data_IF_629137720699
#
_entry.id   IF_629137720699
#
_cell.length_a   1.000
_cell.length_b   1.000
_cell.length_c   1.000
_cell.angle_alpha   90.00
_cell.angle_beta   90.00
_cell.angle_gamma   90.00
#
_symmetry.space_group_name_H-M   'P 1'
#
loop_
_entity.id
_entity.type
_entity.pdbx_description
1 polymer ?
#
# COMPACT_ATOMS: atom_id res chain seq x y z
N UNK A 1 18.62 -62.65 -21.00
CA UNK A 1 17.60 -60.66 -21.10
C UNK A 1 18.36 -59.72 -20.32
N UNK A 2 18.79 -58.71 -20.75
CA UNK A 2 19.41 -57.69 -20.34
C UNK A 2 18.86 -57.16 -19.70
N UNK A 3 17.47 -56.70 -18.43
CA UNK A 3 17.02 -55.22 -18.84
C UNK A 3 18.13 -53.77 -18.39
N UNK A 4 18.27 -53.38 -19.32
CA UNK A 4 19.03 -52.10 -19.55
C UNK A 4 18.08 -51.05 -18.17
N UNK A 5 18.33 -50.49 -17.49
CA UNK A 5 18.08 -49.56 -16.70
C UNK A 5 19.01 -48.57 -17.30
N UNK A 6 17.70 -46.99 -17.77
CA UNK A 6 18.24 -45.82 -18.09
C UNK A 6 17.77 -45.40 -16.96
N UNK A 7 19.17 -44.13 -16.71
CA UNK A 7 19.24 -43.36 -15.37
C UNK A 7 18.62 -42.35 -15.86
N UNK A 8 17.31 -41.85 -15.44
CA UNK A 8 16.48 -40.50 -15.95
C UNK A 8 17.18 -39.60 -15.12
N UNK A 9 18.09 -38.97 -15.90
CA UNK A 9 18.90 -37.47 -15.21
C UNK A 9 17.74 -36.05 -14.93
N UNK A 10 17.51 -36.39 -13.74
CA UNK A 10 16.63 -35.35 -12.61
C UNK A 10 17.30 -34.03 -13.44
N UNK A 11 16.98 -33.10 -14.85
CA UNK A 11 17.54 -31.98 -14.47
C UNK A 11 16.79 -30.83 -13.27
N UNK A 12 17.64 -30.55 -12.09
CA UNK A 12 17.48 -29.86 -11.34
C UNK A 12 17.20 -28.30 -11.76
N UNK A 13 16.34 -28.26 -12.67
CA UNK A 13 15.59 -26.52 -12.97
C UNK A 13 16.09 -25.96 -11.94
N UNK A 14 17.10 -25.37 -11.38
CA UNK A 14 17.30 -24.28 -10.10
C UNK A 14 16.09 -23.23 -10.51
N UNK A 15 15.07 -22.89 -10.22
CA UNK A 15 14.05 -21.70 -10.15
C UNK A 15 15.19 -21.05 -9.57
N UNK A 16 15.71 -19.96 -10.32
CA UNK A 16 16.30 -18.32 -9.55
C UNK A 16 15.24 -17.82 -9.81
N UNK A 17 14.89 -17.85 -8.20
CA UNK A 17 14.19 -17.32 -7.27
C UNK A 17 14.08 -15.60 -8.01
N UNK A 18 13.02 -14.94 -8.04
CA UNK A 18 12.84 -13.93 -9.07
C UNK A 18 12.55 -13.11 -7.61
N UNK A 19 13.78 -12.32 -8.08
CA UNK A 19 14.14 -10.71 -7.65
C UNK A 19 12.57 -10.07 -7.08
N UNK A 20 12.48 -9.88 -6.04
CA UNK A 20 11.13 -9.07 -5.43
C UNK A 20 11.64 -8.26 -4.10
N UNK A 21 11.09 -7.19 -3.81
CA UNK A 21 10.97 -6.30 -2.71
C UNK A 21 10.30 -6.14 -1.72
N UNK A 22 10.96 -7.11 -0.23
CA UNK A 22 10.39 -6.92 0.82
C UNK A 22 9.95 -5.67 1.30
N UNK A 23 9.07 -5.10 1.92
CA UNK A 23 8.07 -3.69 1.81
C UNK A 23 7.98 -3.93 3.42
N UNK A 24 8.46 -3.74 4.10
CA UNK A 24 7.66 -3.62 5.61
C UNK A 24 7.66 -2.06 6.37
N UNK A 25 6.42 -1.86 6.31
CA UNK A 25 5.25 -0.81 7.21
C UNK A 25 5.33 -0.74 8.56
N UNK A 26 6.19 -0.06 8.95
CA UNK A 26 5.83 0.47 10.34
C UNK A 26 5.19 1.61 10.70
N UNK A 27 4.17 1.28 12.15
CA UNK A 27 3.16 2.95 12.18
C UNK A 27 3.56 2.65 13.74
N UNK A 28 4.02 3.70 13.83
CA UNK A 28 4.41 3.94 15.17
C UNK A 28 5.23 2.83 16.51
N UNK A 29 4.16 2.20 17.41
CA UNK A 29 4.44 1.31 18.19
C UNK A 29 4.29 -0.12 17.85
N UNK A 30 3.85 -0.12 16.56
CA UNK A 30 3.41 -1.51 16.11
C UNK A 30 4.44 -2.44 15.51
N UNK A 31 4.12 -4.00 15.48
CA UNK A 31 4.76 -4.69 14.64
C UNK A 31 4.77 -4.67 13.55
N UNK A 32 5.64 -4.73 12.80
CA UNK A 32 5.62 -4.65 11.21
C UNK A 32 4.81 -5.22 10.47
N UNK A 33 4.35 -4.57 9.35
CA UNK A 33 3.54 -5.51 8.02
C UNK A 33 4.37 -5.46 7.18
N UNK A 34 4.40 -7.42 6.71
CA UNK A 34 5.16 -7.34 5.99
C UNK A 34 4.33 -7.54 4.06
N UNK A 35 5.31 -6.83 3.17
CA UNK A 35 4.54 -7.34 1.74
C UNK A 35 5.35 -7.67 0.88
N UNK A 36 5.47 -8.35 -0.02
CA UNK A 36 6.17 -8.96 -1.22
C UNK A 36 5.87 -8.67 -2.48
N UNK A 37 6.75 -7.47 -3.26
CA UNK A 37 6.32 -6.65 -4.51
C UNK A 37 7.69 -7.10 -5.39
N UNK A 38 6.62 -7.58 -6.35
CA UNK A 38 7.81 -8.55 -7.32
C UNK A 38 8.60 -7.50 -8.32
N UNK A 39 10.13 -7.52 -8.79
CA UNK A 39 10.54 -6.58 -9.73
C UNK A 39 9.92 -6.73 -11.17
N UNK A 40 8.32 -7.12 -11.61
CA UNK A 40 8.02 -7.12 -12.81
C UNK A 40 7.54 -6.15 -13.62
N UNK A 41 8.27 -4.89 -13.00
CA UNK A 41 7.89 -3.33 -13.51
C UNK A 41 6.21 -3.01 -13.85
N UNK A 42 5.38 -3.72 -13.02
CA UNK A 42 4.24 -3.29 -12.83
C UNK A 42 4.12 -2.89 -11.47
N UNK A 43 2.82 -1.65 -11.32
CA UNK A 43 2.68 -1.05 -9.97
C UNK A 43 1.76 -1.99 -9.51
N UNK A 44 2.49 -1.77 -8.04
CA UNK A 44 1.73 -2.43 -6.54
C UNK A 44 1.39 -1.41 -6.14
N UNK A 45 0.16 -1.55 -6.00
CA UNK A 45 -1.00 -0.98 -5.04
C UNK A 45 -0.42 -1.58 -2.89
N UNK A 46 -0.02 -0.85 -2.42
CA UNK A 46 -0.45 -1.61 -1.03
C UNK A 46 -1.55 -0.36 -0.04
N UNK A 47 -2.38 -0.99 -0.26
CA UNK A 47 -3.57 0.04 0.85
C UNK A 47 -3.54 -0.43 2.46
N UNK A 48 -2.96 0.54 3.08
CA UNK A 48 -2.78 -0.13 4.54
C UNK A 48 -3.60 1.15 5.34
N UNK A 49 -4.82 1.62 4.96
CA UNK A 49 -5.43 2.48 5.66
C UNK A 49 -7.01 1.82 6.13
N UNK A 50 -7.04 1.95 7.16
CA UNK A 50 -7.94 1.83 8.01
C UNK A 50 -9.74 2.73 7.91
N UNK A 51 -10.71 1.73 7.14
CA UNK A 51 -12.16 2.59 6.88
C UNK A 51 -12.66 2.32 8.13
N UNK A 52 -13.56 3.82 7.97
CA UNK A 52 -14.00 4.83 9.33
C UNK A 52 -15.43 5.21 8.85
N UNK A 53 -16.23 5.07 9.74
CA UNK A 53 -18.16 5.80 9.23
C UNK A 53 -18.02 6.50 9.78
N UNK A 54 -18.99 7.96 8.66
CA UNK A 54 -19.60 8.85 9.15
C UNK A 54 -21.24 8.70 8.87
N UNK A 55 -21.94 9.70 9.21
CA UNK A 55 -23.32 9.59 9.23
C UNK A 55 -23.29 11.09 7.77
N UNK A 56 -23.79 11.01 6.64
CA UNK A 56 -24.06 11.38 5.51
C UNK A 56 -25.54 11.87 5.94
N UNK A 57 -26.15 13.45 5.65
CA UNK A 57 -27.73 13.34 5.15
C UNK A 57 -27.44 14.65 4.75
N UNK A 58 -28.33 14.33 3.61
CA UNK A 58 -28.63 15.76 2.56
C UNK A 58 -29.52 15.78 1.96
N UNK A 59 -29.97 16.34 1.32
CA UNK A 59 -31.77 16.29 0.71
C UNK A 59 -31.33 16.65 -1.08
N UNK A 60 -31.67 15.74 -1.83
CA UNK A 60 -31.46 15.26 -3.29
C UNK A 60 -32.02 16.12 -3.89
N UNK A 61 -31.27 17.15 -4.60
CA UNK A 61 -31.70 18.03 -5.29
C UNK A 61 -32.79 17.55 -7.13
N UNK A 62 -32.72 16.40 -7.25
CA UNK A 62 -33.75 16.21 -8.40
C UNK A 62 -35.49 15.78 -7.35
N UNK A 63 -35.08 15.20 -6.39
CA UNK A 63 -36.94 14.54 -5.57
C UNK A 63 -36.84 15.54 -4.19
N UNK A 64 -36.35 16.42 -4.05
CA UNK A 64 -36.19 17.00 -2.61
C UNK A 64 -36.69 16.15 -1.77
N UNK A 65 -36.00 14.98 -1.50
CA UNK A 65 -36.50 13.89 -0.67
C UNK A 65 -35.17 14.29 0.58
N UNK A 66 -34.88 13.83 1.83
CA UNK A 66 -34.11 14.12 2.60
C UNK A 66 -33.59 12.45 2.32
N UNK A 67 -32.31 12.06 2.56
CA UNK A 67 -31.86 11.42 2.18
C UNK A 67 -30.57 11.10 3.21
N UNK A 68 -30.66 10.07 4.35
CA UNK A 68 -29.85 9.79 5.62
C UNK A 68 -29.24 8.50 5.03
N UNK A 69 -27.84 8.36 4.94
CA UNK A 69 -27.03 7.35 5.04
C UNK A 69 -25.60 7.25 5.63
N UNK A 70 -24.87 6.45 5.97
CA UNK A 70 -23.47 6.05 6.33
C UNK A 70 -22.69 5.94 5.52
N UNK A 71 -21.95 6.69 5.03
CA UNK A 71 -20.61 7.42 4.33
C UNK A 71 -19.33 6.19 4.49
N UNK A 72 -18.30 6.21 4.11
CA UNK A 72 -17.40 5.89 4.46
C UNK A 72 -15.55 6.82 4.21
N UNK A 73 -14.48 7.02 5.26
CA UNK A 73 -13.81 7.30 5.05
C UNK A 73 -12.13 6.98 5.65
N UNK A 74 -11.39 6.86 4.36
CA UNK A 74 -10.00 6.01 4.94
C UNK A 74 -9.07 6.40 5.32
N UNK A 75 -8.36 6.25 6.23
CA UNK A 75 -7.08 7.21 6.79
C UNK A 75 -5.91 6.17 6.80
N UNK A 76 -4.97 6.50 7.03
CA UNK A 76 -3.55 5.30 6.86
C UNK A 76 -2.45 5.73 5.52
N UNK A 77 -1.72 4.93 5.04
CA UNK A 77 -0.68 5.37 4.13
C UNK A 77 -1.81 4.02 2.92
N UNK A 78 -1.50 4.76 2.29
CA UNK A 78 -1.35 4.29 0.47
C UNK A 78 -0.14 3.94 -0.05
N UNK A 79 0.17 3.21 -0.68
CA UNK A 79 1.70 3.12 -1.64
C UNK A 79 1.15 2.43 -2.75
N UNK A 80 2.15 2.80 -3.57
CA UNK A 80 2.54 2.43 -5.42
C UNK A 80 3.74 2.18 -4.82
N UNK A 81 3.96 1.15 -5.78
CA UNK A 81 5.24 0.44 -6.02
C UNK A 81 5.79 0.05 -7.24
N UNK A 82 6.91 0.65 -8.11
CA UNK A 82 7.19 -0.07 -9.27
C UNK A 82 8.49 -0.30 -9.05
N UNK A 83 9.62 -1.53 -9.64
CA UNK A 83 10.32 -1.13 -10.17
C UNK A 83 10.88 -0.99 -11.78
N UNK A 84 11.90 -0.14 -11.61
CA UNK A 84 12.35 0.12 -12.71
C UNK A 84 13.17 -0.55 -13.27
N UNK A 85 14.22 -0.33 -15.06
CA UNK A 85 14.93 -1.43 -14.92
C UNK A 85 16.03 -1.79 -14.36
N UNK A 86 17.02 -2.83 -14.15
CA UNK A 86 18.22 -2.64 -13.17
C UNK A 86 19.48 -1.84 -13.63
N UNK A 87 19.99 -1.41 -12.60
CA UNK A 87 21.16 -0.44 -13.04
C UNK A 87 22.56 -0.88 -12.27
N UNK A 88 23.46 -1.57 -13.04
CA UNK A 88 24.44 -2.68 -12.45
C UNK A 88 23.85 -4.09 -11.24
N UNK A 89 24.43 -3.39 -10.19
CA UNK A 89 23.20 -3.90 -9.22
C UNK A 89 22.08 -3.74 -8.39
N UNK A 90 22.12 -2.38 -8.54
CA UNK A 90 21.09 -1.64 -8.01
C UNK A 90 19.70 -2.43 -8.56
N UNK A 91 18.55 -2.25 -8.17
CA UNK A 91 17.17 -2.37 -8.47
C UNK A 91 16.73 -1.08 -8.19
N UNK A 92 16.48 0.19 -8.87
CA UNK A 92 16.00 1.10 -8.53
C UNK A 92 13.94 0.42 -8.58
N UNK A 93 13.29 1.46 -7.88
CA UNK A 93 11.90 1.72 -7.30
C UNK A 93 12.07 2.61 -7.48
N UNK A 94 10.43 3.15 -7.76
CA UNK A 94 9.45 3.90 -7.90
C UNK A 94 8.46 3.96 -7.07
N UNK A 95 8.38 4.95 -5.85
CA UNK A 95 7.58 5.14 -4.67
C UNK A 95 6.72 6.04 -4.57
N UNK A 96 5.70 5.74 -5.14
CA UNK A 96 4.27 6.91 -4.93
C UNK A 96 3.52 6.70 -3.67
N UNK A 97 3.14 7.56 -2.84
CA UNK A 97 2.24 7.21 -1.57
C UNK A 97 1.39 8.49 -1.15
N UNK A 98 0.51 8.50 0.08
CA UNK A 98 -0.03 9.06 0.65
C UNK A 98 -0.45 8.70 2.04
N UNK A 99 0.20 9.44 2.69
CA UNK A 99 -0.86 9.26 4.58
C UNK A 99 -1.67 10.49 4.55
N UNK A 100 -2.96 9.46 5.06
CA UNK A 100 -4.32 10.42 5.10
C UNK A 100 -4.57 10.76 6.61
N UNK A 101 -4.81 11.69 7.21
CA UNK A 101 -5.15 11.22 8.65
C UNK A 101 -6.80 12.42 9.37
N UNK A 102 -7.31 12.23 9.68
CA UNK A 102 -8.60 12.49 10.04
C UNK A 102 -8.27 13.76 11.03
N UNK A 103 -8.41 15.15 10.40
CA UNK A 103 -8.39 16.76 11.15
C UNK A 103 -8.96 16.59 11.43
N UNK A 104 -10.88 16.60 11.35
CA UNK A 104 -11.65 16.91 12.12
C UNK A 104 -13.00 16.23 11.67
N UNK A 105 -14.12 15.62 12.20
CA UNK A 105 -15.38 15.89 12.11
C UNK A 105 -16.27 16.65 12.83
N UNK A 106 -17.30 17.22 11.92
CA UNK A 106 -18.00 18.35 12.51
C UNK A 106 -19.67 18.17 11.95
N UNK A 107 -20.39 18.92 13.17
CA UNK A 107 -21.79 18.70 12.36
C UNK A 107 -22.07 19.58 11.62
N UNK A 108 -22.57 19.28 10.43
CA UNK A 108 -23.26 19.89 9.45
C UNK A 108 -24.58 20.53 9.77
N UNK A 109 -25.38 20.01 8.50
CA UNK A 109 -27.28 20.84 8.28
C UNK A 109 -27.50 19.24 9.00
N UNK A 110 -28.58 19.46 10.16
CA UNK A 110 -29.30 18.99 10.48
C UNK A 110 -30.57 19.00 9.97
N UNK A 111 -30.92 17.62 9.86
CA UNK A 111 -32.14 17.41 8.43
C UNK A 111 -33.13 16.19 10.00
N UNK A 112 -34.34 15.99 9.01
CA UNK A 112 -35.38 15.32 10.22
C UNK A 112 -35.16 13.79 10.30
N UNK A 113 -34.10 13.16 8.99
CA UNK A 113 -33.61 11.21 9.21
C UNK A 113 -32.17 11.47 9.80
N UNK A 114 -31.50 12.61 9.91
CA UNK A 114 -30.51 12.48 10.71
C UNK A 114 -29.22 14.12 10.30
N UNK A 115 -28.13 14.20 11.40
CA UNK A 115 -26.87 15.33 11.20
C UNK A 115 -25.78 15.33 9.71
N UNK A 116 -25.72 15.56 9.04
CA UNK A 116 -24.83 15.79 8.35
C UNK A 116 -23.32 15.65 8.62
N UNK A 117 -22.53 14.97 8.72
CA UNK A 117 -21.29 14.62 9.54
C UNK A 117 -20.16 15.51 8.05
N UNK A 118 -19.48 16.53 8.28
CA UNK A 118 -18.61 17.38 7.23
C UNK A 118 -16.65 15.81 7.75
N UNK A 119 -16.21 15.38 7.20
CA UNK A 119 -15.01 14.73 7.57
C UNK A 119 -13.98 15.63 6.69
N UNK A 120 -13.22 16.18 7.85
CA UNK A 120 -12.02 16.72 6.86
C UNK A 120 -10.91 15.52 7.01
N UNK A 121 -10.19 15.98 5.64
CA UNK A 121 -8.59 14.80 6.07
C UNK A 121 -7.43 15.38 5.83
N UNK A 122 -6.27 14.97 6.22
CA UNK A 122 -5.07 15.93 5.72
C UNK A 122 -4.23 15.16 5.07
N UNK A 123 -4.03 15.37 4.28
CA UNK A 123 -3.40 14.76 3.06
C UNK A 123 -1.55 14.89 3.25
N UNK A 124 -0.75 14.01 3.36
CA UNK A 124 0.67 14.29 2.97
C UNK A 124 1.26 13.17 2.07
N UNK A 125 1.54 13.67 0.78
CA UNK A 125 1.73 13.12 -0.58
C UNK A 125 3.37 12.77 -0.64
N UNK A 126 3.77 11.58 -0.89
CA UNK A 126 5.32 11.86 -1.25
C UNK A 126 5.55 10.78 -2.61
N UNK A 127 6.79 11.19 -3.47
CA UNK A 127 6.99 10.47 -4.60
C UNK A 127 8.41 10.49 -4.03
N UNK A 128 9.25 9.50 -4.71
CA UNK A 128 10.96 9.10 -4.70
C UNK A 128 10.83 7.94 -5.40
N UNK A 129 12.26 7.55 -5.41
CA UNK A 129 12.77 6.49 -6.40
C UNK A 129 13.59 6.31 -5.57
N UNK A 130 13.63 4.79 -4.89
CA UNK A 130 14.67 4.21 -4.24
C UNK A 130 15.50 3.61 -4.63
N UNK A 131 16.97 3.28 -4.89
CA UNK A 131 17.57 2.16 -5.37
C UNK A 131 18.24 1.51 -3.85
N UNK A 132 17.52 -0.10 -4.61
CA UNK A 132 18.03 -1.18 -3.47
C UNK A 132 19.57 -1.85 -3.76
N UNK A 133 19.91 -1.65 -3.09
CA UNK A 133 21.43 -3.05 -3.39
C UNK A 133 21.16 -4.06 -2.56
N UNK A 134 21.89 -5.05 -2.67
CA UNK A 134 22.25 -6.70 -2.01
C UNK A 134 22.11 -6.09 -0.83
N UNK A 135 21.69 -7.31 0.17
CA UNK A 135 21.92 -7.04 1.44
C UNK A 135 21.40 -5.69 2.41
N UNK A 136 20.84 -5.08 1.69
CA UNK A 136 21.00 -3.71 2.50
C UNK A 136 19.62 -3.39 2.73
N UNK A 137 19.08 -2.87 3.88
CA UNK A 137 17.54 -2.29 3.47
C UNK A 137 18.07 -0.76 3.47
N UNK A 138 16.72 0.09 2.95
CA UNK A 138 15.98 1.55 2.92
C UNK A 138 15.46 1.71 3.52
N UNK A 139 15.26 2.68 4.57
CA UNK A 139 14.59 3.07 5.63
C UNK A 139 13.82 4.10 4.69
N UNK A 140 12.61 4.66 4.50
CA UNK A 140 11.82 5.94 3.96
C UNK A 140 11.02 6.27 5.31
N UNK A 141 11.52 7.31 5.89
CA UNK A 141 10.88 7.95 6.80
C UNK A 141 9.56 9.10 6.65
N UNK A 142 8.60 8.78 6.48
CA UNK A 142 7.47 9.62 5.42
C UNK A 142 6.75 10.51 6.91
N UNK A 143 6.72 9.82 7.88
CA UNK A 143 6.50 11.42 9.01
C UNK A 143 7.02 10.72 10.41
N UNK A 144 6.53 11.53 11.71
CA UNK A 144 6.49 10.98 12.91
C UNK A 144 6.01 9.62 13.07
N UNK A 145 5.69 8.83 12.70
CA UNK A 145 4.51 7.91 12.89
C UNK A 145 4.45 6.86 11.54
N UNK A 146 4.94 6.86 10.43
CA UNK A 146 5.45 5.87 9.27
C UNK A 146 6.55 5.85 9.00
N UNK A 147 7.10 4.73 8.96
CA UNK A 147 8.24 4.63 8.31
C UNK A 147 8.16 2.93 7.57
N UNK A 148 8.35 3.19 5.93
CA UNK A 148 8.58 2.15 5.27
C UNK A 148 9.91 1.60 4.85
N UNK A 149 10.49 0.12 4.84
CA UNK A 149 11.82 -0.53 4.83
C UNK A 149 11.35 -1.23 3.60
N UNK A 150 12.55 -0.66 2.91
CA UNK A 150 12.72 -1.63 1.93
C UNK A 150 14.15 -2.70 1.70
N UNK A 151 14.20 -3.81 0.81
CA UNK A 151 15.09 -4.60 1.12
C UNK A 151 14.52 -5.47 -0.38
N UNK A 152 16.03 -5.99 -0.91
CA UNK A 152 15.88 -6.74 -1.87
C UNK A 152 15.96 -7.96 -1.51
N UNK A 153 15.15 -8.63 -1.70
CA UNK A 153 14.81 -10.02 -1.24
C UNK A 153 15.29 -11.01 -3.04
N UNK A 154 16.40 -11.80 -2.96
CA UNK A 154 16.40 -12.82 -4.06
C UNK A 154 16.26 -13.90 -3.51
#
# INVERSE_FOLDING_TARGET
MIKRLLPLLLVIAGNAEASQAQVSVIVGSNEPEVFIVPFDGQAHELDIRDSHRYHAAFVDPATKREICRDGEYKTGLVLKLRSLPIEGTEQPIEVLGMVSSLSAINDGAKLKCGTNQEVKLTNTALSDTVRLQPNKTKPMVIDGKWTVLLKMQR
#
